data_IF_766908201525
#
_entry.id   IF_766908201525
#
_cell.length_a   1.000
_cell.length_b   1.000
_cell.length_c   1.000
_cell.angle_alpha   90.00
_cell.angle_beta   90.00
_cell.angle_gamma   90.00
#
_symmetry.space_group_name_H-M   'P 1'
#
loop_
_entity.id
_entity.type
_entity.pdbx_description
1 polymer ?
#
# COMPACT_ATOMS: atom_id res chain seq x y z
N UNK A 1 14.98 -2.25 17.52
CA UNK A 1 15.05 -2.87 15.73
C UNK A 1 13.65 -3.58 15.77
N UNK A 2 13.45 -3.18 14.65
CA UNK A 2 12.08 -3.48 13.58
C UNK A 2 11.89 -4.73 13.84
N UNK A 3 12.95 -5.04 12.60
CA UNK A 3 12.77 -6.41 11.90
C UNK A 3 14.36 -7.04 11.83
N UNK A 4 14.08 -8.51 11.56
CA UNK A 4 15.30 -9.13 11.32
C UNK A 4 15.53 -9.58 9.84
N UNK A 5 16.13 -10.25 8.69
CA UNK A 5 16.18 -10.51 7.89
C UNK A 5 17.03 -11.28 7.71
N UNK A 6 16.66 -12.96 7.08
CA UNK A 6 17.59 -13.40 6.68
C UNK A 6 17.61 -13.94 4.79
N UNK A 7 18.71 -14.30 4.49
CA UNK A 7 18.60 -14.58 2.80
C UNK A 7 18.31 -16.30 3.09
N UNK A 8 17.75 -16.81 2.60
CA UNK A 8 16.91 -18.07 1.99
C UNK A 8 17.79 -18.77 1.04
N UNK A 9 18.45 -17.67 0.20
CA UNK A 9 18.56 -18.59 -1.36
C UNK A 9 17.74 -18.21 -1.84
N UNK A 10 18.30 -18.88 -3.51
CA UNK A 10 17.17 -18.38 -4.64
C UNK A 10 16.54 -17.33 -4.42
N UNK A 11 17.14 -15.94 -4.34
CA UNK A 11 16.85 -15.08 -4.50
C UNK A 11 15.40 -14.43 -3.53
N UNK A 12 15.22 -15.27 -2.68
CA UNK A 12 14.37 -15.45 -1.46
C UNK A 12 15.05 -14.96 -0.37
N UNK A 13 14.01 -13.83 0.52
CA UNK A 13 14.62 -13.24 1.92
C UNK A 13 13.22 -14.08 2.62
N UNK A 14 13.32 -13.85 4.01
CA UNK A 14 12.20 -14.30 4.67
C UNK A 14 12.63 -12.98 6.40
N UNK A 15 11.29 -11.93 6.38
CA UNK A 15 11.42 -10.91 7.57
C UNK A 15 10.72 -11.30 8.60
N UNK A 16 11.17 -11.47 9.63
CA UNK A 16 10.56 -12.05 11.18
C UNK A 16 10.21 -9.85 11.80
N UNK A 17 9.16 -9.83 12.03
CA UNK A 17 8.91 -8.36 12.90
C UNK A 17 9.17 -9.07 14.30
N UNK A 18 9.75 -8.11 14.77
CA UNK A 18 10.43 -7.96 16.28
C UNK A 18 9.42 -8.61 17.20
N UNK A 19 8.42 -7.52 17.32
CA UNK A 19 7.48 -7.38 18.12
C UNK A 19 6.66 -8.23 18.17
N UNK A 20 5.74 -8.52 17.07
CA UNK A 20 5.00 -9.29 17.02
C UNK A 20 5.56 -11.13 16.73
N UNK A 21 6.61 -11.07 16.13
CA UNK A 21 7.04 -12.39 15.86
C UNK A 21 6.62 -12.78 14.47
N UNK A 22 5.64 -11.88 13.59
CA UNK A 22 5.18 -12.15 12.28
C UNK A 22 6.93 -12.46 11.42
N UNK A 23 6.19 -13.33 10.14
CA UNK A 23 6.96 -13.59 9.44
C UNK A 23 6.55 -13.33 8.26
N UNK A 24 6.94 -12.75 6.80
CA UNK A 24 6.71 -12.36 5.31
C UNK A 24 8.27 -12.48 4.84
N UNK A 25 7.38 -13.50 3.60
CA UNK A 25 8.67 -13.93 2.74
C UNK A 25 9.03 -12.94 1.64
N UNK A 26 9.81 -12.70 0.89
CA UNK A 26 10.57 -11.81 -0.60
C UNK A 26 10.57 -12.71 -1.39
N UNK A 27 10.03 -12.46 -2.91
CA UNK A 27 10.87 -12.92 -3.60
C UNK A 27 11.17 -12.13 -4.73
N UNK A 28 12.47 -12.14 -5.40
CA UNK A 28 12.86 -11.52 -6.71
C UNK A 28 11.70 -11.87 -7.79
N UNK A 29 10.72 -11.11 -8.34
CA UNK A 29 10.02 -11.13 -9.33
C UNK A 29 10.67 -11.85 -10.82
N UNK A 30 9.85 -12.41 -11.73
CA UNK A 30 10.11 -13.72 -12.69
C UNK A 30 11.10 -12.66 -13.66
N UNK A 31 10.87 -11.37 -14.00
CA UNK A 31 11.09 -10.62 -14.74
C UNK A 31 12.53 -10.03 -14.13
N UNK A 32 12.77 -10.52 -13.09
CA UNK A 32 14.34 -10.03 -12.66
C UNK A 32 14.50 -11.12 -11.99
N UNK A 33 14.67 -12.90 -12.46
CA UNK A 33 15.78 -14.05 -11.91
C UNK A 33 14.71 -14.35 -11.52
N UNK A 34 13.83 -14.22 -10.52
CA UNK A 34 13.22 -14.60 -9.45
C UNK A 34 11.99 -15.75 -9.51
N UNK A 35 11.68 -16.24 -8.61
CA UNK A 35 10.19 -17.18 -8.49
C UNK A 35 8.94 -16.34 -8.87
N UNK A 36 8.96 -15.49 -7.96
CA UNK A 36 7.92 -14.63 -8.47
C UNK A 36 6.87 -15.09 -7.43
N UNK A 37 6.89 -16.00 -6.48
CA UNK A 37 5.74 -16.56 -5.82
C UNK A 37 5.38 -16.56 -4.48
N UNK A 38 6.43 -15.05 -4.09
CA UNK A 38 6.37 -14.07 -3.32
C UNK A 38 6.04 -12.65 -3.45
N UNK A 39 5.32 -11.43 -2.48
CA UNK A 39 5.59 -10.34 -3.31
C UNK A 39 7.28 -9.90 -3.39
N UNK A 40 7.35 -9.32 -4.51
CA UNK A 40 8.77 -8.21 -4.24
C UNK A 40 9.49 -7.13 -3.38
N UNK A 41 10.14 -7.06 -3.49
CA UNK A 41 10.27 -6.01 -2.46
C UNK A 41 9.90 -4.24 -2.64
N UNK A 42 9.95 -4.58 -3.96
CA UNK A 42 9.41 -3.43 -4.68
C UNK A 42 7.68 -3.61 -4.45
N UNK A 43 7.35 -4.56 -4.70
CA UNK A 43 5.69 -5.28 -4.66
C UNK A 43 5.34 -4.35 -3.49
N UNK A 44 6.06 -5.07 -2.30
CA UNK A 44 5.99 -4.71 -0.80
C UNK A 44 5.69 -3.04 -0.54
N UNK A 45 6.84 -2.13 -1.29
CA UNK A 45 6.76 -0.44 -1.07
C UNK A 45 5.76 -0.26 -1.61
N UNK A 46 4.81 -0.71 -2.62
CA UNK A 46 3.84 -0.21 -3.25
C UNK A 46 3.07 -0.34 -2.36
N UNK A 47 2.49 -1.50 -2.12
CA UNK A 47 1.57 -2.41 -1.20
C UNK A 47 1.68 -1.85 0.04
N UNK A 48 2.38 -1.25 0.56
CA UNK A 48 2.92 -0.56 2.08
C UNK A 48 1.91 1.06 1.79
N UNK A 49 2.40 1.40 0.89
CA UNK A 49 1.40 2.81 0.37
C UNK A 49 -0.05 2.79 0.45
N UNK A 50 -0.94 1.91 -0.06
CA UNK A 50 -2.43 1.49 0.23
C UNK A 50 -2.48 0.99 1.68
N UNK A 51 -2.01 0.38 2.14
CA UNK A 51 -1.99 -0.27 3.32
C UNK A 51 -1.89 1.37 4.28
N UNK A 52 -0.70 1.96 4.19
CA UNK A 52 -0.81 3.09 4.76
C UNK A 52 -2.13 3.91 4.54
N UNK A 53 -2.60 4.39 3.72
CA UNK A 53 -3.75 5.26 3.32
C UNK A 53 -4.78 4.87 4.15
N UNK A 54 -4.84 3.42 3.93
CA UNK A 54 -6.31 3.03 4.20
C UNK A 54 -6.20 3.32 5.75
N UNK A 55 -4.67 2.60 6.64
CA UNK A 55 -5.07 3.03 7.67
C UNK A 55 -5.30 4.35 8.37
N UNK A 56 -4.44 5.13 8.17
CA UNK A 56 -4.53 6.88 8.17
C UNK A 56 -6.50 7.24 7.90
N UNK A 57 -6.83 6.83 6.85
CA UNK A 57 -7.99 7.29 6.43
C UNK A 57 -8.96 6.40 7.32
N UNK A 58 -9.12 5.38 8.01
CA UNK A 58 -9.75 4.34 9.21
C UNK A 58 -9.49 5.27 10.59
N UNK A 59 -8.21 5.36 11.04
CA UNK A 59 -8.22 6.28 11.99
C UNK A 59 -9.26 7.26 12.18
N UNK A 60 -8.94 8.63 10.73
CA UNK A 60 -9.85 9.61 10.50
C UNK A 60 -11.54 9.40 10.49
N UNK A 61 -11.39 8.30 10.31
CA UNK A 61 -12.89 8.31 10.20
C UNK A 61 -13.47 7.63 10.92
N UNK A 62 -12.83 6.71 12.17
CA UNK A 62 -13.58 6.22 13.55
C UNK A 62 -13.42 7.42 13.92
N UNK A 63 -12.79 8.97 14.35
CA UNK A 63 -13.22 9.87 14.86
C UNK A 63 -14.36 10.64 14.28
N UNK A 64 -14.77 10.44 13.17
CA UNK A 64 -16.03 10.56 12.83
C UNK A 64 -17.27 9.84 12.73
N UNK A 65 -17.10 8.75 13.53
CA UNK A 65 -18.12 7.87 13.38
C UNK A 65 -18.74 6.82 12.23
N UNK A 66 -17.26 7.03 11.02
CA UNK A 66 -17.48 6.23 9.73
C UNK A 66 -17.06 5.15 9.94
N UNK A 67 -17.66 4.18 9.08
CA UNK A 67 -16.88 2.74 8.88
C UNK A 67 -16.82 2.49 7.99
N UNK A 68 -15.02 2.26 7.89
CA UNK A 68 -14.79 1.55 6.87
C UNK A 68 -14.24 0.26 6.59
N UNK A 69 -14.82 -0.54 7.30
CA UNK A 69 -14.64 -2.19 7.37
C UNK A 69 -15.26 -2.53 5.73
N UNK A 70 -14.69 -3.81 5.28
CA UNK A 70 -14.53 -3.99 4.14
C UNK A 70 -14.24 -3.10 2.82
N UNK A 71 -13.53 -1.88 3.09
CA UNK A 71 -12.83 -1.21 1.85
C UNK A 71 -12.09 -2.25 1.39
N UNK A 72 -11.65 -1.97 -0.13
CA UNK A 72 -10.61 -2.68 -0.75
C UNK A 72 -9.85 -1.67 -1.46
N UNK A 73 -8.64 -2.02 -1.59
CA UNK A 73 -7.65 -1.40 -2.54
C UNK A 73 -7.03 -2.12 -3.26
N UNK A 74 -6.63 -1.69 -4.83
CA UNK A 74 -6.11 -2.19 -6.14
C UNK A 74 -5.07 -1.55 -5.85
N UNK A 75 -3.51 -1.76 -6.35
CA UNK A 75 -2.34 -1.66 -5.99
C UNK A 75 -1.67 -1.85 -7.45
N UNK A 76 -1.23 -1.17 -8.31
CA UNK A 76 -0.54 -0.74 -9.44
C UNK A 76 1.10 -0.35 -9.73
N UNK A 77 2.15 -1.55 -9.22
CA UNK A 77 3.16 -0.95 -9.30
C UNK A 77 3.92 -0.69 -11.07
N UNK A 78 4.10 0.29 -11.10
CA UNK A 78 4.99 0.90 -12.63
C UNK A 78 6.57 1.00 -12.20
N UNK A 79 7.55 0.39 -12.92
CA UNK A 79 8.67 0.06 -12.69
C UNK A 79 9.44 1.27 -14.12
N UNK A 80 10.45 1.81 -13.64
CA UNK A 80 11.48 2.58 -14.58
C UNK A 80 12.79 1.89 -14.64
N UNK A 81 13.45 1.97 -15.86
CA UNK A 81 15.09 1.50 -15.78
C UNK A 81 15.72 2.48 -15.88
N UNK A 82 17.16 2.26 -15.70
CA UNK A 82 18.16 2.89 -15.72
C UNK A 82 18.39 4.33 -14.90
N UNK A 83 18.32 3.80 -13.18
CA UNK A 83 18.26 2.79 -12.75
C UNK A 83 17.39 1.70 -12.23
N UNK A 84 17.04 0.81 -12.26
CA UNK A 84 16.00 -0.09 -12.31
C UNK A 84 15.13 0.69 -10.72
N UNK A 85 13.87 1.09 -10.47
CA UNK A 85 13.25 1.61 -9.31
C UNK A 85 11.66 1.43 -9.81
N UNK A 86 11.05 1.95 -9.04
CA UNK A 86 9.23 2.08 -9.01
C UNK A 86 9.51 3.64 -9.09
N UNK A 87 8.84 3.72 -10.66
CA UNK A 87 8.16 5.14 -10.96
C UNK A 87 7.07 5.37 -10.99
N UNK A 88 5.88 4.56 -10.42
CA UNK A 88 4.71 4.97 -10.29
C UNK A 88 3.96 3.98 -9.40
N UNK A 89 2.98 4.46 -9.13
CA UNK A 89 2.20 3.76 -8.23
C UNK A 89 0.69 3.90 -8.27
N UNK A 90 -0.44 3.19 -8.78
CA UNK A 90 -1.73 3.83 -9.11
C UNK A 90 -2.24 2.96 -7.86
N UNK A 91 -3.16 3.90 -7.14
CA UNK A 91 -3.98 2.93 -5.97
C UNK A 91 -5.31 3.67 -6.28
N UNK A 92 -6.48 1.83 -6.03
CA UNK A 92 -7.73 2.43 -6.73
C UNK A 92 -8.26 1.43 -5.39
N UNK A 93 -9.12 2.80 -5.02
CA UNK A 93 -10.42 2.21 -3.60
C UNK A 93 -11.86 1.48 -4.17
N UNK A 94 -12.26 1.13 -3.38
CA UNK A 94 -13.59 0.24 -3.73
C UNK A 94 -14.11 0.87 -2.26
N UNK A 95 -15.17 1.31 -2.05
CA UNK A 95 -15.60 1.42 -0.47
C UNK A 95 -17.34 0.54 -0.66
N UNK A 96 -17.74 0.18 0.51
CA UNK A 96 -18.87 -0.86 0.67
C UNK A 96 -19.70 0.06 -0.10
N UNK A 97 -21.01 -0.80 -0.78
CA UNK A 97 -22.06 0.17 -1.01
C UNK A 97 -22.77 0.68 0.33
N UNK A 98 -22.89 -0.21 1.12
CA UNK A 98 -23.27 0.66 2.43
C UNK A 98 -22.61 2.11 2.95
N UNK A 99 -21.85 2.35 2.59
CA UNK A 99 -20.59 3.32 3.22
C UNK A 99 -22.11 4.68 2.51
N UNK A 100 -22.10 6.10 3.66
CA UNK A 100 -22.99 6.57 3.22
C UNK A 100 -22.16 7.93 4.06
N UNK A 101 -21.52 8.96 2.89
CA UNK A 101 -20.46 10.52 3.71
C UNK A 101 -20.80 11.41 2.72
N UNK A 102 -21.09 12.61 3.42
CA UNK A 102 -21.27 13.38 2.71
C UNK A 102 -19.80 13.81 1.97
N UNK A 103 -19.62 15.34 1.27
CA UNK A 103 -19.19 15.44 0.59
C UNK A 103 -17.54 16.13 1.27
N UNK A 104 -18.21 16.65 2.28
CA UNK A 104 -16.72 17.40 3.45
C UNK A 104 -16.03 16.37 3.91
N UNK A 105 -17.01 15.16 4.38
CA UNK A 105 -16.74 13.88 4.96
C UNK A 105 -14.88 13.62 4.29
N UNK A 106 -15.42 13.44 2.74
CA UNK A 106 -14.34 12.90 1.88
C UNK A 106 -13.60 13.70 1.05
N UNK A 107 -13.61 14.61 1.72
CA UNK A 107 -12.25 15.59 1.62
C UNK A 107 -11.51 15.52 2.72
N UNK A 108 -12.09 15.21 4.31
CA UNK A 108 -11.27 14.84 5.17
C UNK A 108 -10.78 13.35 4.98
N UNK A 109 -11.42 12.70 4.20
CA UNK A 109 -10.55 11.38 4.40
C UNK A 109 -9.86 11.22 2.87
N UNK A 110 -9.88 11.66 2.07
CA UNK A 110 -8.90 11.98 0.97
C UNK A 110 -7.73 12.94 1.55
N UNK A 111 -7.41 13.61 2.09
CA UNK A 111 -6.41 14.31 2.79
C UNK A 111 -6.07 13.59 3.69
N UNK A 112 -6.10 12.40 4.32
CA UNK A 112 -5.82 11.65 5.51
C UNK A 112 -4.88 10.58 4.59
N UNK A 113 -5.54 10.10 3.14
CA UNK A 113 -4.36 9.30 2.57
C UNK A 113 -3.35 9.57 2.19
N UNK A 114 -3.66 10.81 1.39
CA UNK A 114 -2.61 11.74 0.67
C UNK A 114 -1.44 12.21 1.57
N UNK A 115 -1.83 12.37 2.62
CA UNK A 115 -0.54 12.56 3.71
C UNK A 115 -0.47 11.70 4.58
N UNK A 116 -0.65 10.21 4.40
CA UNK A 116 0.05 8.89 5.02
C UNK A 116 1.43 9.23 5.23
N UNK A 117 2.33 8.89 6.20
CA UNK A 117 3.32 8.29 6.75
C UNK A 117 4.04 8.28 4.87
N UNK A 118 3.83 6.88 5.00
CA UNK A 118 4.36 6.33 3.57
C UNK A 118 4.51 7.47 2.68
N UNK A 119 3.35 7.56 2.45
CA UNK A 119 3.15 9.24 1.04
C UNK A 119 4.38 10.06 1.12
N UNK A 120 4.83 10.34 2.10
CA UNK A 120 5.35 11.94 2.96
C UNK A 120 7.29 10.74 2.90
N UNK A 121 7.30 9.53 2.90
CA UNK A 121 8.83 9.31 2.96
C UNK A 121 9.71 8.18 1.84
N UNK A 122 8.41 7.80 0.13
CA UNK A 122 8.70 7.60 -0.53
C UNK A 122 9.46 8.51 -1.37
N UNK A 123 10.14 8.20 -2.43
CA UNK A 123 11.20 9.13 -3.54
C UNK A 123 9.98 9.85 -4.12
N UNK A 124 10.33 11.59 -3.89
CA UNK A 124 9.11 12.56 -4.72
C UNK A 124 8.87 12.01 -5.95
N UNK A 125 9.49 11.64 -6.75
CA UNK A 125 9.87 11.05 -8.19
C UNK A 125 9.29 10.59 -8.45
N UNK A 126 8.56 9.52 -7.73
CA UNK A 126 6.95 8.54 -7.92
C UNK A 126 5.99 9.16 -8.17
N UNK A 127 5.55 8.60 -9.47
CA UNK A 127 4.11 9.21 -9.46
C UNK A 127 3.01 8.32 -9.05
N UNK A 128 2.48 9.40 -8.27
CA UNK A 128 1.04 8.23 -7.20
C UNK A 128 -0.22 8.87 -7.97
N UNK A 129 -1.27 8.36 -8.73
CA UNK A 129 -2.08 8.52 -9.49
C UNK A 129 -3.13 7.59 -8.19
N UNK A 130 -4.01 8.25 -7.52
CA UNK A 130 -5.40 8.22 -6.61
C UNK A 130 -6.89 8.10 -7.39
N UNK A 131 -7.15 7.24 -7.89
CA UNK A 131 -8.75 7.23 -7.69
C UNK A 131 -9.64 6.44 -6.29
N UNK A 132 -10.50 7.25 -5.97
CA UNK A 132 -10.75 6.81 -4.68
C UNK A 132 -12.12 6.28 -4.88
N UNK A 133 -12.88 6.34 -6.28
CA UNK A 133 -13.59 5.70 -6.71
C UNK A 133 -15.31 5.70 -5.96
N UNK A 134 -15.30 6.90 -5.14
CA UNK A 134 -16.52 7.57 -4.18
C UNK A 134 -17.60 6.77 -5.26
N UNK A 135 -18.27 7.04 -6.46
CA UNK A 135 -19.40 7.07 -7.20
C UNK A 135 -18.86 5.34 -7.56
N UNK A 136 -18.17 4.33 -7.60
CA UNK A 136 -18.51 2.97 -8.04
C UNK A 136 -18.45 2.11 -6.73
N UNK A 137 -19.41 1.25 -6.52
CA UNK A 137 -19.71 0.45 -5.90
C UNK A 137 -19.14 -0.86 -6.06
N UNK A 138 -18.64 -1.49 -4.86
CA UNK A 138 -18.07 -2.73 -4.98
C UNK A 138 -18.59 -4.27 -5.49
#
# INVERSE_FOLDING_TARGET
>A
MTSEIIYKGALRTEAKHLQSSTVIETDAPVDNQGKGERFSPTDLMATSLGSCMLTIMGIKARDMNIDLNGTEISIKKHMKQEPRRVGGIDVEFRFPPALSIDEKEKVILERAALTCPVAKSIHPDIEVNVDFGWNKKV
#
